data_IF_789397923013
#
_entry.id   IF_789397923013
#
_cell.length_a   1.000
_cell.length_b   1.000
_cell.length_c   1.000
_cell.angle_alpha   90.00
_cell.angle_beta   90.00
_cell.angle_gamma   90.00
#
_symmetry.space_group_name_H-M   'P 1'
#
loop_
_entity.id
_entity.type
_entity.pdbx_description
1 polymer ?
#
# COMPACT_ATOMS: atom_id res chain seq x y z
N UNK A 1 -15.13 -9.77 17.68
CA UNK A 1 -14.57 -8.34 17.23
C UNK A 1 -13.52 -8.20 16.01
N UNK A 2 -14.23 -8.18 15.02
CA UNK A 2 -13.87 -8.51 13.78
C UNK A 2 -12.88 -7.44 13.49
N UNK A 3 -11.73 -7.45 13.38
CA UNK A 3 -10.80 -6.22 12.35
C UNK A 3 -11.03 -5.69 11.23
N UNK A 4 -11.46 -4.69 11.02
CA UNK A 4 -11.53 -3.83 10.42
C UNK A 4 -10.16 -3.11 9.34
N UNK A 5 -10.53 -3.51 8.25
CA UNK A 5 -9.50 -3.47 7.27
C UNK A 5 -9.51 -1.38 6.86
N UNK A 6 -9.06 -0.85 7.38
CA UNK A 6 -9.60 0.34 6.92
C UNK A 6 -8.91 1.03 5.98
N UNK A 7 -8.88 0.65 4.66
CA UNK A 7 -8.33 1.38 3.25
C UNK A 7 -7.43 0.53 2.32
N UNK A 8 -7.60 0.07 1.27
CA UNK A 8 -6.78 -0.64 0.46
C UNK A 8 -6.42 0.38 -0.67
N UNK A 9 -5.17 0.38 -0.80
CA UNK A 9 -4.13 1.00 -2.03
C UNK A 9 -3.69 -0.04 -3.03
N UNK A 10 -4.39 -0.62 -4.44
CA UNK A 10 -4.42 -1.58 -5.16
C UNK A 10 -4.02 -0.74 -6.78
N UNK A 11 -3.07 -1.29 -7.10
CA UNK A 11 -3.05 -0.85 -8.42
C UNK A 11 -3.85 -1.57 -9.04
N UNK A 12 -3.71 -1.63 -10.70
CA UNK A 12 -4.75 -2.51 -11.48
C UNK A 12 -4.78 -3.78 -10.60
N UNK A 13 -5.89 -4.25 -10.82
CA UNK A 13 -6.35 -5.82 -10.21
C UNK A 13 -6.01 -7.15 -11.85
N UNK A 14 -5.42 -8.11 -10.83
CA UNK A 14 -5.45 -9.10 -11.55
C UNK A 14 -6.99 -9.43 -12.65
N UNK A 15 -6.95 -10.11 -14.23
CA UNK A 15 -8.03 -10.40 -14.35
C UNK A 15 -8.55 -11.63 -14.11
N UNK A 16 -9.81 -11.44 -13.30
CA UNK A 16 -10.67 -12.39 -12.91
C UNK A 16 -10.54 -12.74 -11.34
N UNK A 17 -9.72 -11.67 -10.64
CA UNK A 17 -10.22 -11.64 -9.27
C UNK A 17 -9.92 -10.53 -9.14
N UNK A 18 -11.98 -10.70 -7.68
CA UNK A 18 -12.07 -9.65 -7.51
C UNK A 18 -11.76 -9.10 -6.01
N UNK A 19 -12.12 -8.02 -5.80
CA UNK A 19 -11.61 -7.47 -4.11
C UNK A 19 -12.18 -7.95 -3.39
N UNK A 20 -13.62 -8.69 -3.66
CA UNK A 20 -14.28 -9.70 -2.76
C UNK A 20 -13.34 -10.91 -2.29
N UNK A 21 -12.92 -11.65 -3.50
CA UNK A 21 -11.92 -12.57 -3.41
C UNK A 21 -10.28 -12.61 -2.20
N UNK A 22 -10.22 -11.43 -2.08
CA UNK A 22 -9.19 -10.89 -1.31
C UNK A 22 -9.79 -10.27 0.21
N UNK A 23 -11.30 -10.38 0.71
CA UNK A 23 -11.54 -10.15 1.51
C UNK A 23 -11.85 -8.92 0.98
N UNK A 24 -12.25 -8.17 0.72
CA UNK A 24 -12.28 -6.71 0.61
C UNK A 24 -13.55 -6.71 0.36
N UNK A 25 -13.95 -5.84 1.16
CA UNK A 25 -15.81 -5.56 1.54
C UNK A 25 -16.22 -4.28 1.03
N UNK A 26 -17.15 -4.05 0.62
CA UNK A 26 -17.81 -2.54 -0.40
C UNK A 26 -17.54 -1.42 0.50
N UNK A 27 -17.76 -1.69 1.90
CA UNK A 27 -17.24 -0.64 2.89
C UNK A 27 -15.91 -0.39 2.85
N UNK A 28 -14.95 -0.86 1.95
CA UNK A 28 -13.38 -0.69 2.26
C UNK A 28 -12.77 0.04 0.73
N UNK A 29 -12.55 1.68 0.96
CA UNK A 29 -11.95 1.94 -0.07
C UNK A 29 -10.92 1.28 -0.87
N UNK A 30 -11.09 1.50 -1.94
CA UNK A 30 -9.83 0.73 -3.06
C UNK A 30 -9.35 2.02 -4.14
N UNK A 31 -8.35 2.07 -3.77
CA UNK A 31 -7.09 3.21 -4.65
C UNK A 31 -6.30 2.55 -5.72
N UNK A 32 -7.10 3.15 -6.49
CA UNK A 32 -6.14 2.09 -7.78
C UNK A 32 -5.47 3.57 -8.82
N UNK A 33 -3.72 3.14 -8.83
CA UNK A 33 -3.35 4.27 -9.51
C UNK A 33 -2.62 3.21 -11.14
N UNK A 34 -2.23 4.24 -12.00
CA UNK A 34 -2.39 3.74 -13.14
C UNK A 34 -0.76 3.60 -13.08
N UNK A 35 -0.24 2.53 -14.55
CA UNK A 35 1.43 2.61 -14.15
C UNK A 35 2.03 3.59 -14.82
N UNK A 36 1.51 4.25 -15.46
CA UNK A 36 1.92 5.79 -16.14
C UNK A 36 1.98 6.53 -14.97
N UNK A 37 1.11 7.04 -14.09
CA UNK A 37 0.89 7.56 -13.00
C UNK A 37 2.34 6.99 -11.96
N UNK A 38 2.44 5.77 -11.58
CA UNK A 38 3.49 5.16 -11.23
C UNK A 38 4.68 5.46 -11.49
N UNK A 39 4.82 5.30 -12.62
CA UNK A 39 6.01 5.74 -13.59
C UNK A 39 6.62 7.27 -13.45
N UNK A 40 5.73 7.98 -13.09
CA UNK A 40 5.70 9.20 -12.64
C UNK A 40 6.19 9.66 -11.38
N UNK A 41 5.75 8.94 -10.51
CA UNK A 41 6.58 8.73 -9.43
C UNK A 41 7.75 8.14 -8.83
N UNK A 42 7.92 7.68 -10.06
CA UNK A 42 9.80 6.51 -10.18
C UNK A 42 9.18 5.38 -9.32
N UNK A 43 7.87 5.01 -9.36
CA UNK A 43 7.70 3.75 -8.44
C UNK A 43 7.89 4.13 -6.71
N UNK A 44 8.37 5.03 -6.35
CA UNK A 44 8.73 5.25 -5.10
C UNK A 44 7.32 5.30 -4.35
N UNK A 45 7.08 4.88 -3.72
CA UNK A 45 6.33 4.13 -2.78
C UNK A 45 5.57 5.23 -1.73
N UNK A 46 6.54 6.29 -1.09
CA UNK A 46 6.16 7.39 -0.42
C UNK A 46 5.36 8.45 -1.12
N UNK A 47 5.66 8.44 -2.69
CA UNK A 47 5.00 9.27 -3.02
C UNK A 47 3.61 8.76 -3.58
N UNK A 48 3.64 7.48 -4.55
CA UNK A 48 2.32 7.17 -4.60
C UNK A 48 1.28 6.96 -3.32
N UNK A 49 1.90 7.15 -1.64
CA UNK A 49 1.03 6.98 -0.52
C UNK A 49 0.50 8.53 -1.26
N UNK A 50 1.22 9.58 -0.98
CA UNK A 50 0.48 10.86 -0.72
C UNK A 50 -0.44 11.05 -2.06
N UNK A 51 -0.08 10.62 -3.22
CA UNK A 51 -1.25 11.22 -4.44
C UNK A 51 -2.48 9.96 -3.89
N UNK A 52 -2.18 9.07 -3.42
CA UNK A 52 -3.34 8.69 -2.82
C UNK A 52 -3.89 8.76 -1.32
N UNK A 53 -4.11 9.70 -1.15
CA UNK A 53 -4.46 10.72 0.06
C UNK A 53 -3.90 10.05 1.35
N UNK A 54 -2.94 8.88 1.44
CA UNK A 54 -3.01 8.41 2.55
C UNK A 54 -2.49 9.11 3.84
N UNK A 55 -1.34 9.72 3.20
CA UNK A 55 -0.30 10.78 3.80
C UNK A 55 -0.58 12.60 3.03
N UNK A 56 -0.06 13.04 3.84
CA UNK A 56 -0.09 14.45 3.39
C UNK A 56 0.96 15.30 2.57
N UNK A 57 2.38 14.30 2.80
CA UNK A 57 3.29 14.54 2.20
C UNK A 57 4.36 13.60 2.71
N UNK A 58 5.48 13.49 1.77
CA UNK A 58 6.50 12.30 1.87
C UNK A 58 7.16 12.44 3.08
N UNK A 59 7.38 13.51 3.44
CA UNK A 59 8.07 14.01 4.97
C UNK A 59 7.39 13.64 6.09
N UNK A 60 5.78 13.12 5.91
CA UNK A 60 4.91 12.14 7.23
C UNK A 60 5.16 11.05 7.08
N UNK A 61 5.81 10.26 5.96
CA UNK A 61 6.32 8.81 5.42
C UNK A 61 7.34 8.54 6.58
N UNK A 62 8.50 9.97 6.10
CA UNK A 62 9.84 9.52 6.44
C UNK A 62 9.66 9.43 8.00
N UNK A 63 8.90 10.52 8.47
CA UNK A 63 8.74 10.38 9.88
C UNK A 63 8.55 9.46 10.74
N UNK A 64 7.30 8.49 9.83
CA UNK A 64 6.91 7.79 10.47
C UNK A 64 7.57 6.18 9.95
N UNK A 65 8.63 5.85 8.93
CA UNK A 65 9.66 4.92 8.73
C UNK A 65 10.59 5.10 9.85
N UNK A 66 10.57 6.29 10.44
CA UNK A 66 11.83 6.52 11.37
C UNK A 66 11.61 5.86 12.84
N UNK A 67 10.03 5.53 13.01
CA UNK A 67 9.61 5.26 14.69
C UNK A 67 9.34 3.41 13.84
N UNK A 68 9.18 2.99 12.64
CA UNK A 68 9.12 1.48 12.79
C UNK A 68 10.37 1.10 12.29
N UNK A 69 10.91 1.78 12.21
CA UNK A 69 12.62 1.39 12.28
C UNK A 69 13.28 0.69 13.45
N UNK A 70 12.83 1.18 14.56
CA UNK A 70 12.54 1.04 15.88
C UNK A 70 12.00 0.00 16.57
N UNK A 71 10.51 -0.47 15.51
CA UNK A 71 9.60 -1.31 16.06
C UNK A 71 10.11 -3.00 15.69
N UNK A 72 10.67 -3.76 16.69
CA UNK A 72 11.48 -5.10 16.40
C UNK A 72 9.87 -5.82 16.41
N UNK A 73 8.80 -5.59 16.15
CA UNK A 73 7.48 -6.95 16.39
C UNK A 73 7.09 -6.51 14.26
N UNK A 74 7.28 -5.98 13.86
CA UNK A 74 6.49 -5.11 12.41
C UNK A 74 7.55 -6.38 11.71
N UNK A 75 7.21 -7.37 11.00
CA UNK A 75 8.35 -7.76 9.79
C UNK A 75 8.85 -6.72 8.93
N UNK A 76 10.21 -7.08 8.12
CA UNK A 76 10.60 -6.22 7.34
C UNK A 76 9.84 -5.70 6.16
N UNK A 77 9.12 -5.97 5.17
CA UNK A 77 8.31 -6.00 4.79
C UNK A 77 6.96 -5.06 4.92
N UNK A 78 6.42 -4.47 6.19
CA UNK A 78 5.43 -4.35 7.14
C UNK A 78 6.48 -2.92 7.80
N UNK A 79 7.72 -3.02 7.45
CA UNK A 79 8.19 -1.71 8.08
C UNK A 79 9.05 -0.88 7.10
N UNK A 80 9.15 -1.29 6.39
CA UNK A 80 9.76 -0.39 5.00
C UNK A 80 8.63 0.14 4.57
N UNK A 81 8.65 1.66 4.56
CA UNK A 81 7.63 2.07 3.24
C UNK A 81 8.55 3.16 2.74
N UNK A 82 9.61 3.26 2.70
CA UNK A 82 10.52 4.69 2.27
C UNK A 82 11.51 3.20 0.94
N UNK A 83 10.65 2.80 0.14
CA UNK A 83 11.03 1.80 -0.74
C UNK A 83 10.91 2.52 -2.23
N UNK A 84 11.38 1.97 -3.27
CA UNK A 84 10.91 1.79 -5.03
C UNK A 84 10.11 0.30 -4.92
N UNK A 85 9.04 0.67 -5.21
CA UNK A 85 8.15 -0.96 -6.29
C UNK A 85 9.08 -1.61 -7.34
N UNK A 86 10.11 -2.05 -7.01
CA UNK A 86 10.93 -2.57 -8.17
C UNK A 86 10.56 -3.97 -8.89
N UNK A 87 9.54 -4.65 -7.95
CA UNK A 87 9.16 -5.97 -7.92
C UNK A 87 8.06 -5.93 -7.80
N UNK A 88 7.13 -7.22 -8.19
CA UNK A 88 5.61 -7.42 -7.58
C UNK A 88 5.72 -7.37 -6.31
N UNK A 89 4.74 -7.15 -5.37
CA UNK A 89 4.87 -7.51 -4.23
C UNK A 89 3.68 -7.51 -3.95
N UNK A 90 3.13 -8.21 -2.09
CA UNK A 90 1.77 -8.31 -1.57
C UNK A 90 2.41 -7.51 -0.32
N UNK A 91 2.32 -6.72 -0.28
CA UNK A 91 2.22 -5.99 1.33
C UNK A 91 1.04 -5.37 1.88
N UNK A 92 1.50 -5.85 3.31
CA UNK A 92 0.24 -5.72 4.42
C UNK A 92 1.09 -4.50 5.33
N UNK A 93 0.20 -3.56 5.57
CA UNK A 93 1.18 -2.60 6.62
C UNK A 93 0.06 -1.54 7.20
N UNK A 94 0.28 -1.09 8.12
CA UNK A 94 -0.81 -0.30 9.53
C UNK A 94 -0.25 1.08 9.50
N UNK A 95 -0.76 2.43 9.49
CA UNK A 95 -0.89 3.59 9.87
C UNK A 95 -1.68 4.47 10.76
N UNK A 96 -0.96 4.40 11.92
CA UNK A 96 -2.04 4.72 13.07
C UNK A 96 -3.09 3.63 13.59
N UNK A 97 -4.61 3.48 12.92
CA UNK A 97 -5.53 2.89 13.34
C UNK A 97 -6.07 2.16 11.92
N UNK A 98 -5.19 2.68 11.02
CA UNK A 98 -6.06 2.32 9.79
C UNK A 98 -4.54 1.17 9.32
N UNK A 99 -5.36 -0.39 8.32
CA UNK A 99 -4.97 -1.30 7.93
C UNK A 99 -5.12 -1.42 6.11
N UNK A 100 -3.72 -1.30 5.31
CA UNK A 100 -3.33 -0.83 4.05
C UNK A 100 -2.75 -2.17 3.69
N UNK A 101 -3.56 -2.96 2.73
CA UNK A 101 -3.11 -3.45 1.55
C UNK A 101 -2.13 -2.91 0.21
N UNK A 102 -1.13 -3.42 -0.30
CA UNK A 102 -0.40 -2.94 -1.29
C UNK A 102 -0.32 -4.00 -2.24
N UNK A 103 -0.50 -3.60 -3.07
CA UNK A 103 -0.27 -4.36 -4.34
C UNK A 103 0.18 -4.38 -5.66
N UNK A 104 1.24 -4.20 -5.66
CA UNK A 104 2.30 -4.23 -7.24
C UNK A 104 2.62 -5.16 -8.43
N UNK A 105 2.71 -4.62 -9.62
CA UNK A 105 3.04 -5.94 -10.76
C UNK A 105 2.52 -6.05 -11.48
N UNK A 106 2.59 -7.27 -12.55
CA UNK A 106 1.95 -7.64 -13.73
C UNK A 106 1.09 -8.77 -13.20
N UNK A 107 0.02 -9.33 -13.59
CA UNK A 107 -0.37 -10.62 -13.44
C UNK A 107 -0.41 -10.72 -15.20
N UNK A 108 0.10 -11.61 -15.45
CA UNK A 108 0.21 -12.61 -16.39
C UNK A 108 -0.80 -13.69 -16.74
N UNK A 109 -1.97 -13.66 -17.56
CA UNK A 109 -3.04 -14.91 -17.85
C UNK A 109 -2.13 -15.87 -18.64
#
# INVERSE_FOLDING_TARGET
MMKRIDNIVIGELVEGVTLEMLGVCDDEVTIHISEDDAREANFFLPRLLVDAGVFTNTSEVRRIQKDRTKMGRLSDDERILWRELKDPELTKFKVGKKLFWLIAGEFTV
#
